data_IF_609171060803
#
_entry.id   IF_609171060803
#
_cell.length_a   1.000
_cell.length_b   1.000
_cell.length_c   1.000
_cell.angle_alpha   90.00
_cell.angle_beta   90.00
_cell.angle_gamma   90.00
#
_symmetry.space_group_name_H-M   'P 1'
#
loop_
_entity.id
_entity.type
_entity.pdbx_description
1 polymer ?
#
# COMPACT_ATOMS: atom_id res chain seq x y z
N UNK A 1 -8.54 -8.03 3.83
CA UNK A 1 -7.33 -7.75 3.99
C UNK A 1 -6.91 -7.13 5.15
N UNK A 2 -6.04 -7.04 5.94
CA UNK A 2 -6.10 -5.91 6.68
C UNK A 2 -4.78 -4.61 6.61
N UNK A 3 -4.99 -3.69 6.42
CA UNK A 3 -4.40 -2.25 5.87
C UNK A 3 -2.83 -2.82 6.09
N UNK A 4 -2.04 -3.49 7.04
CA UNK A 4 -1.21 -3.66 7.36
C UNK A 4 -0.13 -5.18 6.17
N UNK A 5 -1.33 -5.85 6.31
CA UNK A 5 -1.14 -6.85 5.48
C UNK A 5 -0.98 -6.78 4.14
N UNK A 6 -1.85 -5.76 3.61
CA UNK A 6 -1.43 -4.91 2.43
C UNK A 6 -0.27 -4.24 2.39
N UNK A 7 0.46 -3.65 3.15
CA UNK A 7 2.05 -2.57 3.02
C UNK A 7 2.63 -4.06 2.95
N UNK A 8 2.55 -5.13 4.56
CA UNK A 8 3.56 -6.23 3.54
C UNK A 8 4.06 -6.63 2.45
N UNK A 9 2.45 -6.76 1.75
CA UNK A 9 2.64 -7.48 0.40
C UNK A 9 3.36 -6.53 -0.37
N UNK A 10 3.12 -5.31 -0.26
CA UNK A 10 3.75 -4.34 -1.83
C UNK A 10 5.34 -4.49 -0.82
N UNK A 11 5.82 -4.36 -0.09
CA UNK A 11 7.10 -4.32 0.22
C UNK A 11 7.60 -5.65 -0.03
N UNK A 12 7.02 -6.85 -0.30
CA UNK A 12 7.48 -8.51 -0.31
C UNK A 12 7.89 -7.72 -1.96
N UNK A 13 6.74 -6.98 -2.70
CA UNK A 13 6.69 -7.03 -4.15
C UNK A 13 7.73 -6.12 -4.68
N UNK A 14 8.91 -5.28 -4.13
CA UNK A 14 9.60 -4.69 -4.70
C UNK A 14 9.29 -3.47 -4.34
N UNK A 15 7.88 -2.80 -3.56
CA UNK A 15 8.13 -1.41 -3.32
C UNK A 15 8.22 -1.04 -2.20
N UNK A 16 9.18 0.01 -2.17
CA UNK A 16 9.98 0.88 -0.93
C UNK A 16 9.38 1.91 -0.54
N UNK A 17 9.00 2.00 1.17
CA UNK A 17 8.63 3.38 1.80
C UNK A 17 9.26 4.24 1.38
N UNK A 18 8.86 5.67 0.83
CA UNK A 18 9.46 7.07 0.87
C UNK A 18 9.67 7.65 2.17
N UNK A 19 8.39 7.46 2.49
CA UNK A 19 7.83 8.61 3.77
C UNK A 19 6.93 8.03 4.23
N UNK A 20 6.12 8.40 5.11
CA UNK A 20 5.00 8.43 6.20
C UNK A 20 4.34 9.56 6.41
N UNK A 21 3.19 10.17 5.90
CA UNK A 21 2.64 11.18 6.19
C UNK A 21 1.79 10.81 7.33
N UNK A 22 1.29 11.32 8.53
CA UNK A 22 0.05 10.67 9.11
C UNK A 22 0.34 9.32 9.47
N UNK A 23 -0.86 8.33 9.14
CA UNK A 23 -0.89 7.52 8.71
C UNK A 23 -0.86 6.70 7.15
N UNK A 24 -0.93 7.72 6.53
CA UNK A 24 -0.68 7.16 5.00
C UNK A 24 1.43 6.94 5.05
N UNK A 25 1.09 5.60 4.44
CA UNK A 25 2.52 5.15 3.82
C UNK A 25 2.81 5.09 2.18
N UNK A 26 3.94 6.01 2.27
CA UNK A 26 3.95 6.44 0.96
C UNK A 26 5.16 5.46 0.13
N UNK A 27 4.64 4.69 -0.44
CA UNK A 27 5.60 3.46 -1.28
C UNK A 27 6.15 3.98 -2.99
N UNK A 28 6.87 3.61 -3.46
CA UNK A 28 7.22 3.89 -4.83
C UNK A 28 7.76 2.99 -5.43
N UNK A 29 7.73 2.39 -6.44
CA UNK A 29 8.29 1.27 -7.59
C UNK A 29 8.70 1.82 -9.23
N UNK A 30 9.21 1.90 -9.42
CA UNK A 30 9.45 1.75 -10.98
C UNK A 30 9.00 3.65 -11.29
N UNK A 31 9.21 4.62 -10.71
CA UNK A 31 8.74 5.64 -10.95
C UNK A 31 7.16 5.63 -10.66
N UNK A 32 6.47 4.53 -10.31
CA UNK A 32 5.12 4.78 -9.36
C UNK A 32 5.21 5.09 -8.48
N UNK A 33 3.95 5.77 -7.67
CA UNK A 33 3.83 6.20 -6.38
C UNK A 33 2.24 5.83 -5.67
N UNK A 34 2.48 5.20 -4.73
CA UNK A 34 0.86 4.81 -4.18
C UNK A 34 1.02 5.51 -2.16
N UNK A 35 -0.17 5.49 -1.81
CA UNK A 35 -0.12 5.56 -0.44
C UNK A 35 -1.32 4.75 -0.02
N UNK A 36 -0.59 3.97 1.11
CA UNK A 36 -1.56 3.32 1.74
C UNK A 36 -1.87 3.54 3.01
N UNK A 37 -3.28 3.98 3.41
CA UNK A 37 -3.57 4.13 4.88
C UNK A 37 -4.09 3.04 5.81
N UNK A 38 -2.92 3.60 6.95
CA UNK A 38 -2.76 2.28 7.75
C UNK A 38 -2.70 2.56 8.91
N UNK A 39 -4.11 2.03 9.84
CA UNK A 39 -4.59 2.42 11.08
C UNK A 39 -4.99 1.34 11.64
N UNK A 40 -4.56 0.29 11.45
CA UNK A 40 -4.70 -0.68 12.21
C UNK A 40 -6.41 -1.53 11.81
N UNK A 41 -6.65 -1.14 10.73
CA UNK A 41 -7.71 -2.00 10.35
C UNK A 41 -7.65 -2.52 9.23
N UNK A 42 -8.79 -3.06 8.55
CA UNK A 42 -9.22 -4.06 7.49
C UNK A 42 -9.65 -2.50 6.25
N UNK A 43 -8.66 -2.96 5.30
CA UNK A 43 -8.76 -2.56 4.72
C UNK A 43 -10.15 -2.13 3.67
N UNK A 44 -10.39 -1.19 3.04
CA UNK A 44 -11.81 -0.52 2.46
C UNK A 44 -11.88 -2.22 1.12
N UNK A 45 -12.57 -2.85 0.61
CA UNK A 45 -12.46 -3.74 -0.25
C UNK A 45 -12.32 -2.73 -1.62
N UNK A 46 -12.93 -2.08 -2.24
CA UNK A 46 -12.86 -0.95 -3.51
C UNK A 46 -11.01 -0.73 -3.41
N UNK A 47 -10.70 0.12 -2.51
CA UNK A 47 -9.28 0.54 -2.22
C UNK A 47 -8.39 -0.38 -2.16
N UNK A 48 -8.36 -1.46 -1.63
CA UNK A 48 -7.86 -2.96 -1.44
C UNK A 48 -7.51 -3.54 -3.04
N UNK A 49 -8.50 -3.61 -3.95
CA UNK A 49 -8.73 -3.96 -4.83
C UNK A 49 -8.07 -2.87 -5.99
N UNK A 50 -8.24 -1.43 -5.79
CA UNK A 50 -7.54 -0.72 -6.69
C UNK A 50 -6.23 -0.54 -6.56
N UNK A 51 -5.30 -0.92 -5.25
CA UNK A 51 -3.93 -0.81 -4.99
C UNK A 51 -3.27 -2.21 -5.71
N UNK A 52 -4.56 -3.31 -5.28
CA UNK A 52 -3.66 -4.60 -5.93
C UNK A 52 -3.58 -4.21 -7.79
N UNK A 53 -4.52 -3.93 -7.99
CA UNK A 53 -4.60 -3.93 -9.47
C UNK A 53 -3.48 -2.63 -10.09
N UNK A 54 -3.07 -1.70 -9.20
CA UNK A 54 -2.24 -0.45 -9.34
C UNK A 54 -0.70 -1.58 -9.57
N UNK A 55 -0.23 -2.41 -8.60
CA UNK A 55 0.82 -2.89 -8.12
C UNK A 55 0.32 -4.50 -8.67
N UNK A 56 -0.16 -4.81 -10.28
CA UNK A 56 -0.32 -5.50 -10.33
C UNK A 56 -0.19 -7.01 -9.76
N UNK A 57 -0.78 -6.77 -8.47
CA UNK A 57 -0.31 -8.31 -7.78
C UNK A 57 -1.76 -9.21 -7.50
#
# INVERSE_FOLDING_TARGET
MKDRELLKLFLKNGWYEVRITGSHHILEKDGQTVSIPVHGKDMKKGLEAALLKKAEL
#
